data_IF_475692211713
#
_entry.id   IF_475692211713
#
_cell.length_a   1.000
_cell.length_b   1.000
_cell.length_c   1.000
_cell.angle_alpha   90.00
_cell.angle_beta   90.00
_cell.angle_gamma   90.00
#
_symmetry.space_group_name_H-M   'P 1'
#
loop_
_entity.id
_entity.type
_entity.pdbx_description
1 polymer ?
#
# COMPACT_ATOMS: atom_id res chain seq x y z
N UNK A 1 5.22 15.22 -56.20
CA UNK A 1 5.96 14.74 -54.79
C UNK A 1 5.07 15.58 -53.52
N UNK A 2 4.88 17.26 -53.99
CA UNK A 2 4.37 17.40 -52.78
C UNK A 2 2.95 17.31 -51.94
N UNK A 3 2.16 15.82 -52.41
CA UNK A 3 1.32 15.40 -51.85
C UNK A 3 1.63 14.41 -50.86
N UNK A 4 2.69 13.67 -51.14
CA UNK A 4 3.85 13.01 -50.40
C UNK A 4 3.88 13.04 -48.89
N UNK A 5 4.11 14.61 -49.44
CA UNK A 5 5.18 15.24 -47.99
C UNK A 5 4.64 15.74 -46.97
N UNK A 6 2.47 15.85 -48.26
CA UNK A 6 1.61 16.19 -47.32
C UNK A 6 1.13 15.70 -46.31
N UNK A 7 1.36 14.14 -46.93
CA UNK A 7 0.90 12.96 -46.06
C UNK A 7 1.87 12.22 -45.17
N UNK A 8 3.38 12.50 -45.31
CA UNK A 8 3.97 12.08 -44.42
C UNK A 8 4.09 12.58 -43.02
N UNK A 9 3.53 14.11 -43.28
CA UNK A 9 3.55 15.26 -42.70
C UNK A 9 1.99 14.65 -41.42
N UNK A 10 0.79 14.36 -41.83
CA UNK A 10 -0.36 13.75 -41.28
C UNK A 10 0.25 12.88 -40.26
N UNK A 11 0.66 11.63 -40.87
CA UNK A 11 1.28 10.51 -40.50
C UNK A 11 1.93 10.83 -39.43
N UNK A 12 2.84 11.30 -39.42
CA UNK A 12 3.71 11.93 -38.53
C UNK A 12 3.39 12.88 -37.46
N UNK A 13 2.60 13.10 -37.63
CA UNK A 13 1.35 14.07 -36.38
C UNK A 13 0.68 13.35 -35.60
N UNK A 14 -0.37 11.89 -36.62
CA UNK A 14 -1.19 11.28 -35.76
C UNK A 14 0.11 10.32 -34.85
N UNK A 15 0.79 9.82 -35.42
CA UNK A 15 2.34 9.03 -34.41
C UNK A 15 2.83 9.82 -33.08
N UNK A 16 2.58 11.27 -33.27
CA UNK A 16 2.69 11.62 -32.15
C UNK A 16 2.34 11.79 -30.98
N UNK A 17 0.60 12.33 -31.74
CA UNK A 17 -0.63 12.65 -30.68
C UNK A 17 -0.95 11.25 -30.36
N UNK A 18 -0.77 10.10 -30.98
CA UNK A 18 -0.65 8.73 -30.71
C UNK A 18 0.33 8.27 -29.15
N UNK A 19 1.41 8.67 -29.24
CA UNK A 19 2.36 8.56 -28.35
C UNK A 19 2.27 9.62 -27.34
N UNK A 20 1.89 10.79 -27.68
CA UNK A 20 0.96 11.81 -26.12
C UNK A 20 0.08 11.06 -25.26
N UNK A 21 -0.65 10.77 -26.52
CA UNK A 21 -2.03 9.81 -25.36
C UNK A 21 -1.36 8.65 -24.79
N UNK A 22 -0.49 7.98 -25.15
CA UNK A 22 0.00 6.51 -24.39
C UNK A 22 1.19 6.86 -22.94
N UNK A 23 1.44 8.42 -23.32
CA UNK A 23 2.33 8.78 -22.51
C UNK A 23 1.39 9.45 -21.14
N UNK A 24 0.32 10.00 -21.59
CA UNK A 24 -0.74 10.72 -20.72
C UNK A 24 -1.01 9.31 -19.82
N UNK A 25 -1.21 8.35 -20.74
CA UNK A 25 -1.87 7.09 -19.96
C UNK A 25 -1.04 6.46 -19.46
N UNK A 26 0.08 6.14 -19.42
CA UNK A 26 1.28 5.79 -18.78
C UNK A 26 1.53 6.43 -17.54
N UNK A 27 2.08 7.99 -17.75
CA UNK A 27 2.12 8.73 -16.55
C UNK A 27 0.75 8.78 -15.53
N UNK A 28 -0.17 8.02 -15.80
CA UNK A 28 -1.60 7.82 -15.26
C UNK A 28 -1.35 6.44 -14.42
N UNK A 29 -0.44 5.76 -15.14
CA UNK A 29 0.16 4.13 -14.41
C UNK A 29 0.82 4.54 -13.44
N UNK A 30 0.00 5.36 -12.30
CA UNK A 30 0.09 5.72 -11.17
C UNK A 30 0.67 4.85 -10.24
N UNK A 31 1.89 5.31 -9.97
CA UNK A 31 2.60 4.74 -8.78
C UNK A 31 1.54 4.73 -7.51
N UNK A 32 1.40 3.88 -6.83
CA UNK A 32 0.27 3.67 -6.17
C UNK A 32 -0.78 2.25 -6.21
N UNK A 33 -1.44 2.48 -5.30
CA UNK A 33 -2.96 0.84 -5.29
C UNK A 33 -3.66 1.04 -6.20
N UNK A 34 -4.47 -0.14 -6.88
CA UNK A 34 -5.29 0.22 -7.78
C UNK A 34 -6.29 0.33 -7.08
N UNK A 35 -7.12 1.10 -6.93
CA UNK A 35 -8.53 1.35 -6.49
C UNK A 35 -9.35 0.20 -6.85
N UNK A 36 -10.08 -0.11 -5.55
CA UNK A 36 -11.39 -1.18 -5.91
C UNK A 36 -11.02 -1.83 -4.31
N UNK A 37 -12.08 -3.02 -4.69
CA UNK A 37 -12.69 -4.19 -3.10
C UNK A 37 -11.62 -5.30 -3.73
N UNK A 38 -10.59 -5.91 -2.45
CA UNK A 38 -9.98 -6.29 -2.20
C UNK A 38 -10.28 -7.68 -1.69
N UNK A 39 -10.96 -8.73 -1.77
CA UNK A 39 -11.65 -9.93 -0.69
C UNK A 39 -10.34 -10.56 -0.43
N UNK A 40 -10.48 -10.98 1.45
CA UNK A 40 -9.27 -11.82 1.64
C UNK A 40 -9.28 -13.03 0.98
N UNK A 41 -8.05 -14.02 1.16
CA UNK A 41 -7.89 -15.52 0.33
C UNK A 41 -6.77 -16.15 1.34
N UNK A 42 -7.69 -17.43 1.67
CA UNK A 42 -7.59 -18.35 2.75
C UNK A 42 -7.20 -17.99 3.39
N UNK A 43 -8.54 -17.64 4.39
CA UNK A 43 -8.35 -16.53 5.73
C UNK A 43 -9.66 -17.26 6.47
N UNK A 44 -9.99 -18.29 7.48
CA UNK A 44 -10.55 -18.95 7.43
C UNK A 44 -11.28 -18.84 8.81
N UNK A 45 -10.59 -17.71 9.08
CA UNK A 45 -10.74 -17.06 10.75
C UNK A 45 -11.73 -15.81 10.41
N UNK A 46 -11.15 -15.39 9.21
CA UNK A 46 -12.20 -14.11 9.07
C UNK A 46 -12.51 -13.95 7.34
N UNK A 47 -13.10 -14.98 7.09
CA UNK A 47 -13.74 -15.72 5.43
C UNK A 47 -14.29 -14.03 4.49
N UNK A 48 -15.17 -12.80 5.55
CA UNK A 48 -15.61 -11.93 5.01
C UNK A 48 -14.26 -10.81 5.32
N UNK A 49 -13.45 -10.82 5.47
CA UNK A 49 -12.35 -9.89 5.36
C UNK A 49 -12.29 -9.20 4.08
N UNK A 50 -12.03 -7.55 3.89
CA UNK A 50 -12.18 -6.99 2.51
C UNK A 50 -10.97 -5.80 2.84
N UNK A 51 -10.56 -5.27 1.81
CA UNK A 51 -9.83 -4.07 1.41
C UNK A 51 -10.78 -3.31 0.89
N UNK A 52 -11.15 -1.65 1.41
CA UNK A 52 -11.00 -0.74 0.11
C UNK A 52 -10.11 0.02 -0.01
N UNK A 53 -9.80 0.55 -1.48
CA UNK A 53 -8.57 1.06 -1.78
C UNK A 53 -9.44 2.16 -2.56
N UNK A 54 -8.99 2.93 -2.45
CA UNK A 54 -9.09 4.79 -3.31
C UNK A 54 -8.57 5.97 -2.79
N UNK A 55 -8.13 6.33 -4.09
CA UNK A 55 -6.79 7.35 -4.13
C UNK A 55 -6.02 7.24 -3.23
N UNK A 56 -5.13 5.94 -3.06
CA UNK A 56 -4.44 5.07 -2.20
C UNK A 56 -4.91 5.19 -1.02
N UNK A 57 -5.76 5.67 -0.37
CA UNK A 57 -6.31 5.30 1.14
C UNK A 57 -6.63 4.07 1.02
N UNK A 58 -6.25 3.06 2.17
CA UNK A 58 -6.49 1.78 2.66
C UNK A 58 -6.93 1.87 3.42
N UNK A 59 -8.78 0.94 3.62
CA UNK A 59 -9.27 0.54 5.12
C UNK A 59 -9.61 -0.25 4.99
N UNK A 60 -9.67 -1.71 6.02
CA UNK A 60 -9.58 -3.10 5.78
C UNK A 60 -11.12 -2.61 6.94
N UNK A 61 -11.69 -4.05 6.75
CA UNK A 61 -13.50 -4.13 6.96
C UNK A 61 -13.18 -5.99 8.07
N UNK A 62 -13.99 -6.05 8.40
CA UNK A 62 -14.36 -7.48 8.83
C UNK A 62 -13.47 -7.99 9.33
N UNK A 63 -12.83 -7.56 9.83
CA UNK A 63 -11.29 -8.63 10.73
C UNK A 63 -11.06 -7.16 12.08
N UNK A 64 -10.82 -8.34 12.70
CA UNK A 64 -9.54 -7.49 14.27
C UNK A 64 -8.20 -7.77 13.86
N UNK A 65 -7.96 -6.51 13.16
CA UNK A 65 -6.16 -6.63 12.96
C UNK A 65 -5.48 -6.45 13.99
N UNK A 66 -5.82 -6.02 15.39
CA UNK A 66 -5.27 -5.84 16.29
C UNK A 66 -4.54 -7.47 16.90
N UNK A 67 -6.09 -8.91 17.12
CA UNK A 67 -5.82 -9.70 17.69
C UNK A 67 -4.97 -10.67 16.50
N UNK A 68 -4.51 -10.29 15.79
CA UNK A 68 -3.54 -10.72 14.80
C UNK A 68 -2.34 -10.02 15.01
N UNK A 69 -2.04 -8.92 15.10
CA UNK A 69 -0.93 -8.00 14.89
C UNK A 69 0.08 -7.11 15.94
N UNK A 70 -1.47 -7.20 17.24
CA UNK A 70 -0.94 -6.51 18.27
C UNK A 70 0.39 -6.38 19.33
N UNK A 71 0.32 -7.89 19.41
CA UNK A 71 1.22 -7.72 20.58
C UNK A 71 2.50 -8.10 19.83
N UNK A 72 2.91 -8.69 18.78
CA UNK A 72 3.81 -8.07 18.24
C UNK A 72 4.49 -6.87 17.94
N UNK A 73 3.75 -6.24 17.71
CA UNK A 73 3.65 -4.45 17.06
C UNK A 73 4.35 -3.60 18.34
N UNK A 74 3.38 -4.03 19.83
CA UNK A 74 3.77 -3.62 21.06
C UNK A 74 5.00 -4.43 21.10
N UNK A 75 5.56 -5.64 21.18
CA UNK A 75 6.98 -6.02 21.76
C UNK A 75 8.07 -5.15 20.40
N UNK A 76 7.92 -5.12 19.12
CA UNK A 76 8.83 -4.24 18.44
C UNK A 76 9.03 -3.14 19.06
N UNK A 77 7.83 -2.05 19.47
CA UNK A 77 8.15 -0.82 19.56
C UNK A 77 9.09 -0.80 21.06
N UNK A 78 8.62 -1.96 22.28
CA UNK A 78 9.75 -2.06 23.50
C UNK A 78 11.07 -2.25 23.11
N UNK A 79 11.29 -3.04 22.14
CA UNK A 79 12.55 -3.52 21.83
C UNK A 79 13.59 -2.17 21.63
N UNK A 80 12.56 -1.30 20.69
CA UNK A 80 13.48 -0.35 20.90
C UNK A 80 13.88 0.50 21.18
N UNK A 81 12.34 0.44 22.18
CA UNK A 81 12.54 1.78 23.60
C UNK A 81 13.73 1.63 24.55
N UNK A 82 13.70 -0.15 24.29
CA UNK A 82 15.45 -0.81 25.40
C UNK A 82 16.42 -0.81 24.53
N UNK A 83 16.86 -0.21 23.12
CA UNK A 83 17.73 -0.03 23.05
C UNK A 83 18.07 1.77 22.97
N UNK A 84 19.22 2.06 23.60
CA UNK A 84 20.27 2.82 24.11
C UNK A 84 19.87 3.55 22.98
N UNK A 85 20.54 3.01 21.73
CA UNK A 85 20.81 3.79 20.71
C UNK A 85 19.89 4.72 20.18
N UNK A 86 18.70 4.61 19.70
CA UNK A 86 17.47 4.66 19.29
C UNK A 86 17.16 6.01 19.32
N UNK A 87 17.39 6.52 21.19
CA UNK A 87 16.83 7.06 21.54
C UNK A 87 15.60 7.66 21.52
N UNK A 88 14.68 6.56 21.76
CA UNK A 88 13.08 6.51 21.84
C UNK A 88 12.82 6.49 22.95
N UNK A 89 12.06 6.90 23.63
CA UNK A 89 11.55 6.54 25.09
C UNK A 89 9.81 7.04 24.81
N UNK A 90 9.45 6.23 24.83
CA UNK A 90 7.83 6.11 25.27
C UNK A 90 7.17 5.64 26.51
N UNK A 91 6.10 6.32 27.12
CA UNK A 91 5.27 6.02 27.95
C UNK A 91 4.14 4.71 27.45
N UNK A 92 4.07 3.40 28.36
CA UNK A 92 2.86 2.53 28.73
C UNK A 92 1.54 3.05 27.64
N UNK A 93 1.16 4.41 27.83
CA UNK A 93 0.13 4.94 26.94
C UNK A 93 0.26 5.01 25.54
N UNK A 94 1.31 5.69 25.35
CA UNK A 94 1.93 6.30 23.77
C UNK A 94 1.91 4.49 23.02
N UNK A 95 2.56 3.60 23.92
CA UNK A 95 2.90 2.26 23.41
C UNK A 95 1.57 1.94 23.00
N UNK A 96 0.54 1.77 23.68
CA UNK A 96 -0.99 1.24 23.59
C UNK A 96 -1.90 1.87 22.50
N UNK A 97 -1.81 3.27 22.24
CA UNK A 97 -1.99 4.06 21.70
C UNK A 97 -1.41 3.73 20.09
N UNK A 98 -0.11 3.42 19.98
CA UNK A 98 1.15 3.68 18.93
C UNK A 98 0.72 1.77 17.87
N UNK A 99 0.37 0.60 18.83
CA UNK A 99 -0.14 -0.48 18.58
C UNK A 99 -1.65 -0.82 18.07
N UNK A 100 -2.35 0.20 18.28
CA UNK A 100 -4.02 0.18 17.80
C UNK A 100 -4.04 0.26 16.58
N UNK A 101 -3.80 -0.89 16.10
CA UNK A 101 -4.23 -1.16 14.96
C UNK A 101 -5.42 -0.71 13.83
N UNK A 102 -6.37 -1.52 14.74
CA UNK A 102 -7.98 -1.26 14.41
C UNK A 102 -8.16 0.12 14.25
N UNK A 103 -8.01 0.70 14.85
CA UNK A 103 -8.22 2.19 15.17
C UNK A 103 -6.94 2.85 13.97
N UNK A 104 -6.18 2.38 13.36
CA UNK A 104 -5.19 3.03 12.52
C UNK A 104 -5.69 2.60 11.42
N UNK A 105 -6.39 1.18 10.94
CA UNK A 105 -6.67 0.01 9.56
C UNK A 105 -7.92 -0.02 9.51
N UNK A 106 -9.07 0.02 10.41
CA UNK A 106 -10.06 -0.42 10.30
C UNK A 106 -11.27 0.67 10.66
N UNK A 107 -11.02 1.34 11.49
CA UNK A 107 -11.77 2.55 11.96
C UNK A 107 -11.67 3.52 10.86
N UNK A 108 -10.16 3.73 10.83
CA UNK A 108 -9.90 5.20 9.39
C UNK A 108 -9.48 4.27 8.62
N UNK A 109 -9.34 4.87 7.20
CA UNK A 109 -9.11 5.08 6.18
C UNK A 109 -7.63 5.66 6.07
N UNK A 110 -6.09 4.24 5.87
CA UNK A 110 -4.85 5.00 6.59
C UNK A 110 -4.81 5.81 4.51
N UNK A 111 -3.79 6.75 4.77
CA UNK A 111 -3.48 7.47 3.36
C UNK A 111 -1.93 6.59 2.84
N UNK A 112 -1.87 5.49 2.17
CA UNK A 112 -0.53 5.28 2.31
C UNK A 112 0.39 6.19 1.03
N UNK A 113 1.86 7.08 1.91
CA UNK A 113 2.43 7.60 0.94
C UNK A 113 3.43 7.01 0.30
N UNK A 114 2.91 6.70 -1.09
CA UNK A 114 3.70 6.01 -2.13
C UNK A 114 4.83 6.19 -3.05
N UNK A 115 5.28 7.43 -2.56
CA UNK A 115 6.13 8.02 -2.71
C UNK A 115 7.94 7.56 -1.90
N UNK A 116 7.04 6.93 -0.41
CA UNK A 116 8.22 5.95 0.39
C UNK A 116 8.13 4.94 -0.10
N UNK A 117 7.30 4.35 -1.28
CA UNK A 117 7.11 2.95 -1.42
C UNK A 117 8.43 2.47 -2.14
N UNK A 118 8.69 0.97 -1.44
CA UNK A 118 10.11 0.17 -1.90
C UNK A 118 9.89 -0.36 -3.20
N UNK A 119 10.56 -0.14 -4.60
CA UNK A 119 9.86 -1.64 -5.33
C UNK A 119 10.62 -2.73 -5.22
N UNK A 120 10.33 -3.51 -5.01
CA UNK A 120 10.74 -5.17 -4.74
C UNK A 120 10.86 -6.16 -5.57
N UNK A 121 10.40 -5.84 -7.33
CA UNK A 121 10.27 -6.47 -8.35
C UNK A 121 9.52 -5.45 -9.40
N UNK A 122 9.36 -6.25 -10.55
CA UNK A 122 8.99 -5.23 -11.81
C UNK A 122 7.24 -5.01 -11.57
N UNK A 123 6.68 -5.44 -10.61
CA UNK A 123 5.22 -5.30 -10.37
C UNK A 123 4.71 -5.01 -9.05
N UNK A 124 5.89 -4.99 -8.59
CA UNK A 124 5.59 -5.17 -6.82
C UNK A 124 6.46 -4.41 -5.82
N UNK A 125 5.13 -4.09 -5.02
CA UNK A 125 5.75 -2.76 -4.37
C UNK A 125 5.56 -3.01 -3.22
N UNK A 126 6.44 -2.37 -2.11
CA UNK A 126 5.97 -2.79 -0.46
C UNK A 126 5.90 -1.16 0.30
N UNK A 127 4.80 -0.90 0.87
CA UNK A 127 4.84 0.18 1.22
C UNK A 127 5.02 0.12 3.33
N UNK A 128 5.62 0.77 3.46
CA UNK A 128 5.54 0.76 5.18
C UNK A 128 4.59 1.62 5.61
N UNK A 129 3.43 1.30 6.47
CA UNK A 129 2.16 1.79 6.89
C UNK A 129 2.78 2.41 8.25
N UNK A 130 3.52 3.03 8.41
CA UNK A 130 3.53 4.41 9.42
C UNK A 130 2.62 5.15 9.76
N UNK A 131 1.85 5.21 11.06
CA UNK A 131 1.28 5.94 11.53
C UNK A 131 1.84 7.45 11.60
N UNK A 132 1.26 8.55 11.90
CA UNK A 132 2.29 9.93 12.22
C UNK A 132 2.59 9.86 13.25
N UNK A 133 3.88 9.80 13.52
CA UNK A 133 4.77 9.66 15.10
C UNK A 133 4.96 8.08 15.50
N UNK A 134 4.66 7.40 14.90
CA UNK A 134 4.76 6.09 14.83
C UNK A 134 5.91 4.77 13.65
N UNK A 135 6.95 5.25 14.44
CA UNK A 135 8.19 4.33 13.81
C UNK A 135 7.79 2.34 13.65
N UNK A 136 6.68 2.29 13.59
CA UNK A 136 6.07 1.04 13.51
C UNK A 136 4.60 1.00 13.02
N UNK A 137 4.86 -0.32 12.12
CA UNK A 137 3.66 -0.55 11.21
C UNK A 137 3.43 -1.74 10.79
N UNK A 138 2.25 -1.81 10.07
CA UNK A 138 1.77 -3.34 8.94
C UNK A 138 2.88 -2.64 7.59
N UNK A 139 2.88 -3.58 7.24
CA UNK A 139 3.68 -3.77 5.55
C UNK A 139 2.59 -4.09 4.81
N UNK A 140 2.05 -3.49 3.60
CA UNK A 140 1.28 -3.07 2.79
C UNK A 140 1.85 -3.58 1.60
N UNK A 141 2.39 -5.06 1.07
CA UNK A 141 3.01 -5.51 -0.13
C UNK A 141 2.08 -5.29 -1.44
N UNK A 142 2.09 -4.46 -2.41
CA UNK A 142 1.60 -4.59 -3.69
C UNK A 142 1.88 -5.38 -4.62
N UNK A 143 1.09 -6.42 -5.58
CA UNK A 143 1.37 -6.72 -6.74
C UNK A 143 0.67 -6.39 -7.37
N UNK A 144 0.92 -5.26 -8.44
CA UNK A 144 0.55 -4.70 -9.31
C UNK A 144 -0.26 -5.64 -10.51
N UNK A 145 0.11 -6.46 -11.27
CA UNK A 145 0.51 -7.47 -11.94
C UNK A 145 -0.57 -8.54 -11.60
N UNK A 146 -0.89 -8.91 -9.89
CA UNK A 146 -1.61 -10.43 -9.78
C UNK A 146 -2.73 -9.50 -9.38
N UNK A 147 -3.32 -8.15 -8.85
CA UNK A 147 -3.54 -7.67 -8.26
C UNK A 147 -4.28 -7.57 -6.57
N UNK A 148 -3.10 -7.79 -5.96
CA UNK A 148 -2.82 -8.72 -4.93
C UNK A 148 -2.37 -7.32 -3.64
N UNK A 149 -3.24 -7.34 -2.32
CA UNK A 149 -2.50 -6.65 -1.43
C UNK A 149 -2.10 -7.88 -0.21
N UNK A 150 -0.94 -7.75 0.25
CA UNK A 150 -0.64 -8.31 0.99
C UNK A 150 -0.23 -7.64 2.52
N UNK A 151 -0.89 -8.01 3.87
CA UNK A 151 -0.50 -7.65 5.21
C UNK A 151 0.07 -8.57 5.75
N UNK A 152 1.01 -7.99 5.95
CA UNK A 152 2.22 -8.37 6.97
C UNK A 152 3.12 -7.84 8.48
N UNK A 153 3.54 -8.70 9.48
CA UNK A 153 4.10 -7.77 10.26
C UNK A 153 5.21 -9.07 10.72
N UNK A 154 5.80 -10.19 9.88
CA UNK A 154 6.83 -10.78 9.77
C UNK A 154 6.12 -12.71 10.56
N UNK A 155 4.83 -12.26 11.01
CA UNK A 155 4.83 -13.89 11.79
C UNK A 155 3.06 -14.24 11.04
N UNK A 156 2.20 -13.37 10.37
CA UNK A 156 1.40 -14.01 9.90
C UNK A 156 0.64 -12.69 8.40
N UNK A 157 1.15 -14.06 7.22
CA UNK A 157 0.49 -13.09 5.88
C UNK A 157 -0.92 -13.27 5.90
N UNK A 158 -1.82 -11.98 5.30
CA UNK A 158 -2.95 -12.16 4.73
C UNK A 158 -3.42 -11.96 3.78
N UNK A 159 -3.36 -12.46 2.75
CA UNK A 159 -3.46 -11.95 1.07
C UNK A 159 -5.07 -11.75 0.71
N UNK A 160 -5.00 -10.41 0.01
CA UNK A 160 -6.21 -9.76 -0.37
C UNK A 160 -5.94 -9.44 -2.20
N UNK A 161 -7.13 -10.27 -2.57
CA UNK A 161 -7.38 -9.97 -4.12
C UNK A 161 -8.51 -9.60 -4.34
N UNK A 162 -8.42 -8.57 -5.48
CA UNK A 162 -9.26 -7.79 -6.55
C UNK A 162 -10.16 -8.62 -7.70
#
# INVERSE_FOLDING_TARGET
MKKKWIAFGIVAALLIAVLVIVLRFTKKQTKGIADGKYMVVDCPEYPDAYIIVKNNSIRIYNIDVNAIYRNEQVESIKKICEDKESGIVLTGEEIEKLSDLNKMFVENAYKVDVEKGTKEGTYSYVYSCLSKGNYFGLHFLYDSYNKTIKINNYQKEIVFKK
#
